data_IF_782930649711
#
_entry.id   IF_782930649711
#
_cell.length_a   1.000
_cell.length_b   1.000
_cell.length_c   1.000
_cell.angle_alpha   90.00
_cell.angle_beta   90.00
_cell.angle_gamma   90.00
#
_symmetry.space_group_name_H-M   'P 1'
#
loop_
_entity.id
_entity.type
_entity.pdbx_description
1 polymer ?
#
# COMPACT_ATOMS: atom_id res chain seq x y z
N UNK A 1 17.04 -8.15 19.59
CA UNK A 1 16.96 -8.26 18.37
C UNK A 1 17.53 -6.98 17.48
N UNK A 2 17.76 -7.31 16.25
CA UNK A 2 18.34 -6.08 15.53
C UNK A 2 17.31 -6.37 14.23
N UNK A 3 16.75 -4.86 14.71
CA UNK A 3 15.67 -4.85 13.54
C UNK A 3 16.47 -4.17 12.44
N UNK A 4 16.55 -5.12 11.16
CA UNK A 4 17.18 -5.15 9.47
C UNK A 4 16.60 -3.22 9.12
N UNK A 5 18.08 -2.53 8.74
CA UNK A 5 17.57 -1.55 8.08
C UNK A 5 17.04 -1.88 6.38
N UNK A 6 15.85 -0.95 6.60
CA UNK A 6 15.73 -1.06 4.89
C UNK A 6 16.56 -0.08 4.14
N UNK A 7 17.03 -0.60 3.10
CA UNK A 7 18.07 0.12 2.13
C UNK A 7 17.50 0.55 1.13
N UNK A 8 18.35 1.88 0.56
CA UNK A 8 17.30 2.82 -0.78
C UNK A 8 17.06 1.40 -2.28
N UNK A 9 18.36 0.34 -2.23
CA UNK A 9 17.63 -0.41 -3.31
C UNK A 9 16.76 -1.12 -3.19
N UNK A 10 16.53 -1.70 -2.00
CA UNK A 10 15.31 -2.45 -1.67
C UNK A 10 14.12 -1.64 -1.71
N UNK A 11 13.53 -0.19 -1.49
CA UNK A 11 12.96 0.67 -1.78
C UNK A 11 12.27 0.89 -3.43
N UNK A 12 13.60 0.45 -3.91
CA UNK A 12 13.44 1.37 -5.34
C UNK A 12 13.16 -0.51 -6.26
N UNK A 13 13.41 -1.32 -5.61
CA UNK A 13 12.79 -2.37 -6.19
C UNK A 13 11.11 -2.61 -6.00
N UNK A 14 10.77 -2.22 -4.84
CA UNK A 14 9.13 -2.12 -4.71
C UNK A 14 8.95 -0.75 -5.66
N UNK A 15 9.58 0.42 -5.78
CA UNK A 15 8.81 1.01 -6.70
C UNK A 15 8.73 0.93 -8.46
N UNK A 16 9.91 -0.48 -8.63
CA UNK A 16 9.89 -0.71 -9.85
C UNK A 16 8.78 -2.01 -10.17
N UNK A 17 8.15 -2.39 -9.14
CA UNK A 17 7.10 -3.37 -9.29
C UNK A 17 5.60 -2.32 -9.94
N UNK A 18 5.57 -1.10 -9.67
CA UNK A 18 4.32 -0.10 -9.75
C UNK A 18 4.86 0.41 -11.31
N UNK A 19 6.24 0.50 -11.26
CA UNK A 19 6.12 0.94 -12.86
C UNK A 19 6.06 -0.37 -13.69
N UNK A 20 6.76 -1.73 -13.26
CA UNK A 20 6.46 -2.85 -14.42
C UNK A 20 4.93 -2.93 -14.55
N UNK A 21 4.25 -2.58 -13.70
CA UNK A 21 2.71 -2.70 -13.66
C UNK A 21 1.53 -1.38 -14.70
N UNK A 22 2.83 -0.77 -14.80
CA UNK A 22 2.55 0.48 -15.72
C UNK A 22 1.99 1.74 -15.12
N UNK A 23 1.50 1.91 -13.53
CA UNK A 23 1.66 2.70 -12.42
C UNK A 23 3.01 3.74 -12.41
N UNK A 24 2.77 5.36 -12.80
CA UNK A 24 4.03 6.17 -12.47
C UNK A 24 4.11 6.29 -10.79
N UNK A 25 5.34 6.43 -10.80
CA UNK A 25 5.78 6.39 -9.02
C UNK A 25 6.56 8.12 -9.08
N UNK A 26 5.53 8.73 -8.29
CA UNK A 26 5.59 10.56 -8.28
C UNK A 26 6.30 11.10 -7.13
N UNK A 27 6.95 11.09 -7.10
CA UNK A 27 7.62 11.40 -5.94
C UNK A 27 7.29 13.15 -5.45
N UNK A 28 7.10 13.58 -4.12
CA UNK A 28 6.70 14.82 -3.50
C UNK A 28 6.73 14.46 -1.62
N UNK A 29 7.52 15.99 -2.14
CA UNK A 29 8.00 15.49 -0.62
C UNK A 29 6.99 15.74 0.77
N UNK A 30 5.97 16.36 0.61
CA UNK A 30 4.86 16.35 1.64
C UNK A 30 3.85 15.64 1.72
N UNK A 31 3.10 14.98 0.41
CA UNK A 31 2.05 13.84 -0.02
C UNK A 31 2.45 12.68 1.13
N UNK A 32 1.10 12.26 1.24
CA UNK A 32 0.87 10.94 1.81
C UNK A 32 1.10 10.06 0.77
N UNK A 33 1.99 8.96 0.99
CA UNK A 33 1.49 7.92 -0.14
C UNK A 33 0.07 7.69 -0.62
N UNK A 34 0.05 7.47 -2.02
CA UNK A 34 -1.84 6.96 -2.75
C UNK A 34 -1.45 6.75 -3.83
N UNK A 35 -2.63 5.91 -4.34
CA UNK A 35 -2.82 5.48 -5.44
C UNK A 35 -4.24 6.62 -5.97
N UNK A 36 -4.01 6.78 -6.95
CA UNK A 36 -5.15 7.15 -8.27
C UNK A 36 -5.40 6.30 -9.62
N UNK A 37 -6.53 6.25 -9.56
CA UNK A 37 -7.03 6.09 -10.91
C UNK A 37 -6.62 5.93 -12.57
N UNK A 38 -5.83 7.33 -12.54
CA UNK A 38 -4.65 7.43 -13.45
C UNK A 38 -3.66 7.00 -13.14
N UNK A 39 -3.53 5.51 -13.19
CA UNK A 39 -2.44 4.53 -12.59
C UNK A 39 -1.08 5.88 -11.81
N UNK A 40 -1.46 6.58 -11.02
CA UNK A 40 0.04 7.20 -10.56
C UNK A 40 -0.18 6.84 -8.77
N UNK A 41 1.09 6.58 -8.19
CA UNK A 41 1.52 6.30 -6.63
C UNK A 41 2.27 7.81 -6.45
N UNK A 42 1.69 8.54 -5.43
CA UNK A 42 2.87 9.79 -5.01
C UNK A 42 3.15 8.93 -3.87
N UNK A 43 4.42 9.21 -3.92
CA UNK A 43 5.30 9.05 -2.59
C UNK A 43 6.36 9.84 -2.22
N UNK A 44 6.66 9.94 -0.47
CA UNK A 44 7.52 11.26 0.01
C UNK A 44 9.10 10.82 -0.62
N UNK A 45 10.08 11.27 -0.42
CA UNK A 45 11.22 11.28 -0.71
C UNK A 45 11.87 10.54 0.43
N UNK A 46 11.01 10.37 1.49
CA UNK A 46 11.71 9.04 2.65
C UNK A 46 11.70 7.87 2.78
N UNK A 47 12.81 6.94 2.51
CA UNK A 47 12.55 5.59 2.34
C UNK A 47 12.47 4.46 3.69
N UNK A 48 11.36 4.64 4.65
CA UNK A 48 11.77 4.14 5.62
C UNK A 48 10.75 2.87 5.15
N UNK A 49 10.84 1.76 6.12
CA UNK A 49 9.89 0.60 6.24
C UNK A 49 8.64 0.69 6.35
N UNK A 50 8.33 1.67 6.87
CA UNK A 50 6.47 2.21 6.90
C UNK A 50 6.21 3.06 5.43
N UNK A 51 6.96 3.92 5.17
CA UNK A 51 6.67 3.96 3.91
C UNK A 51 6.91 2.89 3.06
N UNK A 52 7.47 1.82 2.85
CA UNK A 52 7.58 0.83 2.14
C UNK A 52 6.56 -0.09 1.92
N UNK A 53 6.03 -0.30 3.42
CA UNK A 53 4.90 -0.93 3.25
C UNK A 53 3.53 -0.28 2.81
N UNK A 54 3.22 1.09 3.08
CA UNK A 54 2.43 2.02 2.43
C UNK A 54 2.59 1.41 0.95
N UNK A 55 3.95 1.50 0.57
CA UNK A 55 4.10 2.05 -1.50
C UNK A 55 3.27 0.36 -1.83
N UNK A 56 3.73 -0.39 -0.69
CA UNK A 56 3.35 -2.07 -1.62
C UNK A 56 1.96 -2.13 -1.33
N UNK A 57 1.20 -1.69 -0.39
CA UNK A 57 -0.13 -1.12 0.21
C UNK A 57 -1.02 -0.29 -1.33
N UNK A 58 -0.75 0.67 -2.10
CA UNK A 58 -0.71 1.08 -3.36
C UNK A 58 -0.39 0.33 -4.14
N UNK A 59 0.38 -0.67 -4.36
CA UNK A 59 0.81 -1.16 -5.54
C UNK A 59 -0.67 -2.61 -5.51
N UNK A 60 -0.92 -2.87 -4.19
CA UNK A 60 -2.16 -3.76 -3.80
C UNK A 60 -3.32 -3.98 -5.18
N UNK A 61 -2.96 -1.54 -4.22
CA UNK A 61 -4.80 -1.43 -5.34
C UNK A 61 -4.34 -1.10 -6.96
N UNK A 62 -3.43 -0.96 -7.09
CA UNK A 62 -2.78 -1.05 -8.72
C UNK A 62 -3.15 -2.49 -9.24
N UNK A 63 -2.88 -3.49 -8.49
CA UNK A 63 -3.14 -5.03 -9.06
C UNK A 63 -4.40 -5.12 -9.38
N UNK A 64 -5.42 -4.96 -8.21
CA UNK A 64 -6.53 -5.19 -8.44
C UNK A 64 -7.43 -4.00 -9.38
N UNK A 65 -7.09 -3.00 -9.59
CA UNK A 65 -7.75 -2.06 -10.68
C UNK A 65 -7.34 -2.74 -11.92
N UNK A 66 -6.03 -3.28 -12.41
CA UNK A 66 -5.59 -3.71 -13.25
C UNK A 66 -5.93 -5.22 -13.61
N UNK A 67 -6.49 -5.81 -12.73
CA UNK A 67 -7.43 -6.89 -13.06
C UNK A 67 -8.86 -6.71 -13.03
N UNK A 68 -9.11 -5.62 -13.11
CA UNK A 68 -10.33 -5.43 -12.78
C UNK A 68 -11.60 -5.91 -11.26
N UNK A 69 -10.67 -5.77 -10.38
CA UNK A 69 -11.56 -6.79 -9.87
C UNK A 69 -11.22 -4.97 -8.42
N UNK A 70 -10.76 -4.26 -8.69
CA UNK A 70 -10.89 -2.76 -7.83
C UNK A 70 -12.14 -1.91 -9.23
N UNK A 71 -13.42 -1.69 -8.56
CA UNK A 71 -14.57 -1.02 -9.04
C UNK A 71 -13.98 0.54 -7.95
N UNK A 72 -13.57 1.06 -8.68
CA UNK A 72 -13.53 2.73 -8.49
C UNK A 72 -14.83 3.43 -8.12
N UNK A 73 -15.59 3.27 -7.89
CA UNK A 73 -17.31 4.14 -7.72
C UNK A 73 -17.40 3.64 -6.57
N UNK A 74 -17.11 1.80 -6.49
CA UNK A 74 -17.88 1.36 -4.92
C UNK A 74 -16.94 1.83 -3.91
N UNK A 75 -15.66 1.84 -4.15
CA UNK A 75 -14.29 2.01 -3.60
C UNK A 75 -14.80 2.96 -2.54
N UNK A 76 -14.86 4.59 -3.04
CA UNK A 76 -15.44 5.74 -2.56
C UNK A 76 -16.74 5.60 -2.27
N UNK A 77 -17.91 4.84 -2.03
CA UNK A 77 -19.37 4.97 -1.71
C UNK A 77 -19.79 3.96 -0.75
N UNK A 78 -19.11 2.67 -0.93
CA UNK A 78 -19.27 1.49 0.12
C UNK A 78 -18.87 1.24 1.03
N UNK A 79 -18.58 1.09 2.10
CA UNK A 79 -18.07 1.06 3.03
C UNK A 79 -17.52 -0.31 3.31
N UNK A 80 -18.53 -1.31 3.06
CA UNK A 80 -18.32 -3.00 2.97
C UNK A 80 -17.20 -3.40 1.33
N UNK A 81 -17.44 -3.10 0.46
CA UNK A 81 -16.74 -2.78 -0.19
C UNK A 81 -15.08 -2.66 -0.03
N UNK A 82 -14.90 -1.30 0.35
CA UNK A 82 -14.06 -0.60 1.13
C UNK A 82 -13.11 -1.26 1.67
N UNK A 83 -13.62 -1.72 2.51
CA UNK A 83 -12.93 -2.97 3.62
C UNK A 83 -12.35 -4.07 2.99
N UNK A 84 -13.32 -4.26 1.84
CA UNK A 84 -12.40 -5.83 0.96
C UNK A 84 -11.46 -5.12 0.25
N UNK A 85 -11.51 -4.22 -0.67
CA UNK A 85 -10.46 -3.46 -1.23
C UNK A 85 -9.11 -3.05 -0.32
N UNK A 86 -9.28 -2.75 0.63
CA UNK A 86 -7.81 -2.70 1.65
C UNK A 86 -7.58 -3.79 2.32
N UNK A 87 -8.21 -4.85 2.09
CA UNK A 87 -7.54 -6.15 2.91
C UNK A 87 -7.00 -7.10 2.16
N UNK A 88 -7.71 -6.88 0.52
CA UNK A 88 -6.94 -7.36 -0.49
C UNK A 88 -5.72 -6.61 -1.19
N UNK A 89 -5.79 -5.44 -1.17
CA UNK A 89 -4.35 -4.58 -1.14
C UNK A 89 -3.22 -5.23 -0.44
N UNK A 90 -3.26 -5.16 0.90
CA UNK A 90 -2.33 -5.59 2.05
C UNK A 90 -2.51 -6.89 2.23
N UNK A 91 -3.01 -8.14 1.28
CA UNK A 91 -2.63 -9.49 1.07
C UNK A 91 -1.50 -9.60 -0.09
N UNK A 92 -2.39 -8.56 -1.41
CA UNK A 92 -1.09 -8.16 -2.13
C UNK A 92 0.38 -7.50 -1.73
N UNK A 93 0.55 -6.72 -0.89
CA UNK A 93 1.62 -6.36 -0.73
C UNK A 93 2.55 -6.94 0.39
N UNK A 94 1.94 -8.02 1.07
CA UNK A 94 2.51 -9.15 1.52
C UNK A 94 3.29 -10.25 1.00
N UNK A 95 2.37 -10.10 -0.39
CA UNK A 95 2.88 -11.13 -1.53
C UNK A 95 4.51 -10.65 -2.42
N UNK A 96 4.39 -9.18 -2.60
CA UNK A 96 4.97 -8.51 -3.51
C UNK A 96 6.64 -8.48 -2.35
N UNK A 97 5.99 -7.47 -1.00
CA UNK A 97 7.59 -7.88 -0.31
C UNK A 97 8.30 -8.90 0.33
N UNK A 98 7.06 -10.24 -0.01
CA UNK A 98 7.91 -11.40 0.31
C UNK A 98 8.58 -11.93 -0.95
N UNK A 99 8.29 -11.69 -1.60
CA UNK A 99 8.98 -12.01 -3.11
C UNK A 99 10.40 -11.37 -3.46
N UNK A 100 10.49 -9.89 -2.61
CA UNK A 100 11.34 -9.37 -3.18
C UNK A 100 12.29 -9.00 -2.01
N UNK A 101 12.44 -10.16 -1.07
CA UNK A 101 13.00 -10.20 0.51
C UNK A 101 13.51 -8.66 1.48
N UNK A 102 11.78 -8.16 0.95
CA UNK A 102 11.65 -6.87 2.09
C UNK A 102 11.65 -7.50 3.37
N UNK A 103 12.09 -6.65 4.85
CA UNK A 103 11.97 -7.05 5.57
C UNK A 103 10.49 -6.80 6.19
N UNK A 104 9.93 -7.60 6.44
CA UNK A 104 8.75 -7.73 7.63
C UNK A 104 8.67 -7.49 9.10
N UNK A 105 9.48 -6.66 9.63
CA UNK A 105 9.26 -6.65 10.75
C UNK A 105 8.02 -5.81 11.48
N UNK A 106 7.25 -6.51 12.40
CA UNK A 106 6.26 -5.64 13.01
C UNK A 106 5.14 -5.58 11.65
N UNK A 107 5.04 -6.28 10.74
CA UNK A 107 3.87 -6.59 9.63
C UNK A 107 2.68 -6.83 10.67
N UNK A 108 2.28 -7.56 10.86
CA UNK A 108 1.02 -7.88 11.45
C UNK A 108 0.58 -7.05 12.47
N UNK A 109 1.56 -6.21 13.23
CA UNK A 109 0.54 -5.04 14.58
C UNK A 109 0.76 -4.07 13.46
N UNK A 110 1.72 -3.36 12.07
CA UNK A 110 1.27 -2.47 11.12
C UNK A 110 0.39 -2.71 10.30
N UNK A 111 -0.40 -3.67 9.91
CA UNK A 111 -1.78 -4.20 9.33
C UNK A 111 -2.66 -3.95 9.82
N UNK A 112 -2.84 -4.38 10.91
CA UNK A 112 -3.98 -4.77 12.01
C UNK A 112 -4.24 -3.24 12.30
N UNK A 113 -3.43 -2.02 12.68
CA UNK A 113 -3.58 -1.18 13.31
C UNK A 113 -3.82 0.10 11.83
N UNK A 114 -3.74 -0.47 10.71
CA UNK A 114 -4.09 0.28 9.46
C UNK A 114 -5.59 -0.10 9.01
N UNK A 115 -5.91 -1.45 9.42
CA UNK A 115 -7.36 -2.36 9.11
C UNK A 115 -8.41 -1.54 10.41
N UNK A 116 -8.05 -2.06 11.64
CA UNK A 116 -8.51 -1.60 12.72
C UNK A 116 -9.47 -0.54 12.31
N UNK A 117 -8.82 0.66 11.82
CA UNK A 117 -9.30 2.14 11.76
C UNK A 117 -10.57 2.47 10.59
N UNK A 118 -10.81 1.08 10.19
CA UNK A 118 -11.97 0.67 9.40
C UNK A 118 -13.14 0.02 10.08
N UNK A 119 -12.77 -0.46 11.58
CA UNK A 119 -13.92 -0.55 12.50
C UNK A 119 -14.27 -0.05 13.63
N UNK A 120 -13.53 1.36 13.74
CA UNK A 120 -13.92 2.22 14.42
C UNK A 120 -15.07 2.68 14.22
N UNK A 121 -16.12 2.53 14.69
CA UNK A 121 -17.51 3.08 14.69
C UNK A 121 -17.21 5.05 15.19
N UNK A 122 -17.76 5.64 14.36
CA UNK A 122 -17.74 7.19 15.00
C UNK A 122 -18.41 6.75 15.85
N UNK A 123 -17.82 7.67 17.26
CA UNK A 123 -18.45 7.75 18.60
C UNK A 123 -20.16 8.48 18.42
N UNK A 124 -21.37 7.28 19.06
CA UNK A 124 -22.60 7.69 18.85
C UNK A 124 -22.29 8.93 19.53
N UNK A 125 -22.75 10.41 19.38
CA UNK A 125 -22.67 11.60 19.88
C UNK A 125 -24.26 11.70 20.58
#
# INVERSE_FOLDING_TARGET
>A
MIIRMLTENEFMKVVKVAEDLGCSVVYHPTKKISFNTNMHITVPYEFTLENTYALAHEIGHVIDFRNGELDHDYWLNDWSYRVNAEMSAWVHAYKVLKQLNIPLDHWQTHVNDKLSNYFLLPEVI
#
